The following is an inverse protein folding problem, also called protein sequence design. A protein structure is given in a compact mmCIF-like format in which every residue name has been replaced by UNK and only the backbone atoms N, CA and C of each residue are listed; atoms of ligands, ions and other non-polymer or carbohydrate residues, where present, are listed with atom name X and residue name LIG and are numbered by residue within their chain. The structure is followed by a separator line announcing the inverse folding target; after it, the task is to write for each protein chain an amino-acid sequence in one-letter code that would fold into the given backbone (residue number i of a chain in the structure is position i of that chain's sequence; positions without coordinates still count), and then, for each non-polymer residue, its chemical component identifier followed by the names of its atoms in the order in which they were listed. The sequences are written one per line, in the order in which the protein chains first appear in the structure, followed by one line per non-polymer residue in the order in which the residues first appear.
data_IF_678676874481
#
_entry.id   IF_678676874481
#
_cell.length_a   1.000
_cell.length_b   1.000
_cell.length_c   1.000
_cell.angle_alpha   90.00
_cell.angle_beta   90.00
_cell.angle_gamma   90.00
#
_symmetry.space_group_name_H-M   'P 1'
#
loop_
_entity.id
_entity.type
_entity.pdbx_description
1 polymer ?
#
# COMPACT_ATOMS: atom_id res chain seq x y z
N UNK A 1 -35.48 27.73 -7.80
CA UNK A 1 -34.59 28.18 -6.35
C UNK A 1 -34.65 26.57 -5.37
N UNK A 2 -32.62 26.30 -5.78
CA UNK A 2 -32.46 24.91 -5.30
C UNK A 2 -32.38 25.06 -4.10
N UNK A 3 -32.49 24.72 -2.84
CA UNK A 3 -33.33 24.30 -1.61
C UNK A 3 -31.53 25.40 -0.98
N UNK A 4 -31.54 25.99 0.35
CA UNK A 4 -31.32 27.00 1.20
C UNK A 4 -30.30 25.99 1.64
N UNK A 5 -29.01 25.25 1.31
CA UNK A 5 -27.77 24.71 2.15
C UNK A 5 -27.45 25.70 3.47
N UNK A 6 -28.20 25.38 4.03
CA UNK A 6 -28.38 26.38 5.63
C UNK A 6 -26.66 26.35 5.91
N UNK A 7 -26.40 27.31 6.29
CA UNK A 7 -24.72 27.32 6.69
C UNK A 7 -23.93 26.75 8.16
N UNK A 8 -25.20 25.91 8.83
CA UNK A 8 -24.77 25.84 9.91
C UNK A 8 -24.39 24.39 10.40
N UNK A 9 -24.98 22.94 9.04
CA UNK A 9 -24.45 21.81 9.31
C UNK A 9 -22.99 22.03 8.48
N UNK A 10 -23.01 22.51 7.72
CA UNK A 10 -21.88 22.74 7.44
C UNK A 10 -20.29 23.13 8.38
N UNK A 11 -20.51 23.86 8.90
CA UNK A 11 -19.37 24.49 10.31
C UNK A 11 -19.48 23.19 11.13
N UNK A 12 -20.58 22.56 11.20
CA UNK A 12 -20.08 21.23 11.92
C UNK A 12 -19.86 20.02 11.82
N UNK A 13 -20.17 20.01 10.27
CA UNK A 13 -19.58 18.45 9.38
C UNK A 13 -17.75 19.16 9.31
N UNK A 14 -17.24 20.66 9.01
CA UNK A 14 -16.47 21.04 8.88
C UNK A 14 -15.59 20.74 10.53
N UNK A 15 -15.91 20.91 11.62
CA UNK A 15 -15.06 21.12 12.75
C UNK A 15 -14.83 20.01 13.27
N UNK A 16 -15.83 18.53 12.86
CA UNK A 16 -15.65 17.09 13.00
C UNK A 16 -13.98 16.78 11.49
N UNK A 17 -14.12 17.80 10.71
CA UNK A 17 -12.88 17.55 9.72
C UNK A 17 -11.79 18.41 10.01
N UNK A 18 -12.00 19.37 11.11
CA UNK A 18 -10.86 19.80 11.45
C UNK A 18 -9.71 18.95 12.00
N UNK A 19 -9.77 17.96 11.95
CA UNK A 19 -9.14 16.75 12.99
C UNK A 19 -8.24 16.00 11.66
N UNK A 20 -8.73 16.37 10.62
CA UNK A 20 -8.54 15.83 8.91
C UNK A 20 -8.05 17.00 8.16
N UNK A 21 -6.70 16.23 6.87
CA UNK A 21 -6.61 17.00 5.80
C UNK A 21 -7.51 16.53 4.85
N UNK A 22 -8.12 17.81 4.35
CA UNK A 22 -9.34 17.42 3.55
C UNK A 22 -8.57 18.16 1.99
N UNK A 23 -8.83 17.16 1.04
CA UNK A 23 -8.63 17.33 -0.65
C UNK A 23 -9.93 17.47 -0.88
N UNK A 24 -10.81 18.21 -1.33
CA UNK A 24 -12.57 18.26 -2.21
C UNK A 24 -11.71 18.03 -3.61
N UNK A 25 -12.50 16.65 -4.24
CA UNK A 25 -12.68 16.96 -5.63
C UNK A 25 -13.84 16.83 -6.31
N UNK A 26 -14.61 17.71 -6.62
CA UNK A 26 -15.88 17.73 -7.15
C UNK A 26 -15.70 18.04 -8.67
N UNK A 27 -16.23 17.09 -9.27
CA UNK A 27 -16.17 17.20 -11.05
C UNK A 27 -17.04 18.56 -11.45
N UNK A 28 -16.62 18.21 -12.52
CA UNK A 28 -17.35 20.14 -13.17
C UNK A 28 -18.50 20.22 -13.67
N UNK A 29 -18.70 18.91 -13.67
CA UNK A 29 -20.32 18.58 -14.00
C UNK A 29 -20.90 17.34 -13.28
N UNK A 30 -22.14 18.17 -12.76
CA UNK A 30 -22.79 15.99 -11.51
C UNK A 30 -23.65 15.71 -12.59
N UNK A 31 -24.14 16.22 -13.60
CA UNK A 31 -25.00 15.42 -14.99
C UNK A 31 -23.94 14.72 -15.88
N UNK A 32 -22.79 14.48 -16.24
CA UNK A 32 -21.94 13.66 -16.52
C UNK A 32 -21.19 12.28 -15.70
N UNK A 33 -22.08 12.42 -14.72
CA UNK A 33 -21.98 11.21 -13.84
C UNK A 33 -22.35 9.32 -14.64
N UNK A 34 -20.98 9.37 -15.25
CA UNK A 34 -20.57 7.67 -16.12
C UNK A 34 -20.11 6.64 -14.86
N UNK A 35 -20.62 5.15 -15.47
CA UNK A 35 -20.33 4.39 -14.32
C UNK A 35 -18.39 3.99 -14.51
N UNK A 36 -18.07 4.82 -15.15
CA UNK A 36 -16.73 4.86 -15.25
C UNK A 36 -15.83 5.94 -14.41
N UNK A 37 -16.69 7.13 -13.98
CA UNK A 37 -16.01 7.98 -12.96
C UNK A 37 -17.18 8.24 -11.81
N UNK A 38 -17.14 7.28 -10.38
CA UNK A 38 -17.82 7.40 -9.42
C UNK A 38 -17.42 8.75 -8.95
N UNK A 39 -18.13 9.92 -8.55
CA UNK A 39 -17.83 10.75 -7.87
C UNK A 39 -17.54 10.18 -6.71
N UNK A 40 -16.22 9.93 -6.34
CA UNK A 40 -15.65 9.86 -4.87
C UNK A 40 -14.87 11.05 -4.35
N UNK A 41 -15.39 11.02 -2.89
CA UNK A 41 -14.63 12.02 -2.10
C UNK A 41 -13.41 10.72 -1.37
N UNK A 42 -12.42 11.00 -1.47
CA UNK A 42 -11.72 9.70 -0.71
C UNK A 42 -10.88 10.89 -0.03
N UNK A 43 -11.34 11.13 1.23
CA UNK A 43 -9.93 11.52 2.08
C UNK A 43 -9.12 10.78 2.57
N UNK A 44 -7.68 10.85 2.87
CA UNK A 44 -7.18 9.79 3.16
C UNK A 44 -7.56 8.82 4.39
N UNK A 45 -7.58 7.63 4.38
CA UNK A 45 -8.44 6.91 5.26
C UNK A 45 -7.12 5.63 5.64
N UNK A 46 -6.56 5.66 6.56
CA UNK A 46 -5.66 4.42 6.96
C UNK A 46 -6.45 3.30 6.66
N UNK A 47 -6.15 2.17 6.17
CA UNK A 47 -7.01 0.69 5.99
C UNK A 47 -7.58 0.37 7.02
N UNK A 48 -6.59 0.11 7.54
CA UNK A 48 -6.68 -0.80 8.86
C UNK A 48 -7.48 0.16 9.66
N UNK A 49 -8.13 1.69 10.19
CA UNK A 49 -8.86 2.20 10.72
C UNK A 49 -10.55 2.06 9.98
N UNK A 50 -10.18 1.86 8.69
CA UNK A 50 -11.55 1.58 7.93
C UNK A 50 -12.23 0.19 8.58
N UNK A 51 -11.07 -0.86 8.57
CA UNK A 51 -11.24 -2.05 8.86
C UNK A 51 -11.91 -2.06 10.39
N UNK A 52 -11.15 -2.34 11.20
CA UNK A 52 -11.43 -1.56 12.70
C UNK A 52 -12.80 -1.12 12.65
N UNK A 53 -13.58 0.16 11.99
CA UNK A 53 -14.41 0.83 12.49
C UNK A 53 -15.33 0.07 11.80
N UNK A 54 -15.58 -0.71 11.09
CA UNK A 54 -17.17 -1.37 10.16
C UNK A 54 -17.14 -3.05 10.44
N UNK A 55 -16.04 -3.70 10.51
CA UNK A 55 -16.27 -5.04 10.59
C UNK A 55 -17.31 -5.62 11.25
N UNK A 56 -17.33 -5.02 12.85
CA UNK A 56 -18.54 -5.47 13.95
C UNK A 56 -19.43 -4.65 13.21
N UNK A 57 -19.69 -3.91 12.24
CA UNK A 57 -21.18 -2.96 12.27
C UNK A 57 -22.12 -4.12 10.95
N UNK A 58 -21.49 -4.60 10.43
CA UNK A 58 -22.32 -5.55 9.21
C UNK A 58 -21.44 -6.56 8.88
N UNK A 59 -22.00 -7.71 9.04
CA UNK A 59 -21.71 -9.01 9.11
C UNK A 59 -21.84 -9.48 7.64
N UNK A 60 -22.43 -8.61 6.24
CA UNK A 60 -22.43 -8.74 5.13
C UNK A 60 -21.33 -7.67 4.80
N UNK A 61 -20.62 -6.87 5.33
CA UNK A 61 -19.62 -6.27 4.87
C UNK A 61 -18.47 -7.16 4.26
N UNK A 62 -18.40 -7.67 2.98
CA UNK A 62 -17.16 -7.72 2.13
C UNK A 62 -16.72 -6.46 0.74
N UNK A 63 -15.71 -5.68 1.91
CA UNK A 63 -15.31 -4.43 1.07
C UNK A 63 -14.10 -4.96 -0.39
N UNK A 64 -14.57 -4.50 -1.28
CA UNK A 64 -13.17 -4.44 -2.11
C UNK A 64 -12.42 -3.41 -2.56
N UNK A 65 -11.38 -3.66 -2.28
CA UNK A 65 -9.83 -3.59 -2.47
C UNK A 65 -9.48 -2.90 -3.83
N UNK A 66 -9.37 -1.24 -4.24
CA UNK A 66 -8.56 -0.81 -5.12
C UNK A 66 -8.00 -0.16 -4.82
N UNK A 67 -6.29 -0.11 -5.83
CA UNK A 67 -5.61 0.49 -5.68
C UNK A 67 -5.60 1.95 -6.53
N UNK A 68 -5.41 3.08 -6.20
CA UNK A 68 -5.15 4.11 -6.60
C UNK A 68 -4.07 4.83 -6.29
N UNK A 69 -3.54 6.13 -6.65
CA UNK A 69 -2.61 7.50 -6.45
C UNK A 69 -1.11 6.95 -7.39
N UNK A 70 -1.25 6.59 -8.60
CA UNK A 70 -0.51 5.49 -9.09
C UNK A 70 0.07 7.19 -10.09
N UNK A 71 0.53 7.80 -9.21
CA UNK A 71 1.33 9.40 -10.05
C UNK A 71 2.62 8.98 -9.87
N UNK A 72 3.09 8.10 -9.02
CA UNK A 72 4.54 7.88 -8.65
C UNK A 72 4.98 6.08 -9.45
N UNK A 73 3.77 5.76 -10.06
CA UNK A 73 4.53 4.06 -10.82
C UNK A 73 4.81 4.61 -12.00
N UNK A 74 5.84 3.60 -12.37
CA UNK A 74 6.49 3.96 -13.16
C UNK A 74 6.60 2.31 -13.84
N UNK A 75 7.12 2.08 -15.57
CA UNK A 75 7.58 0.84 -16.01
C UNK A 75 8.64 0.57 -15.23
N UNK A 76 9.22 -0.59 -14.58
CA UNK A 76 10.55 -1.28 -14.03
C UNK A 76 11.69 -0.89 -15.25
N UNK A 77 11.38 -1.12 -16.78
CA UNK A 77 12.02 -0.90 -17.28
C UNK A 77 12.87 0.52 -17.64
N UNK A 78 12.19 1.14 -17.11
CA UNK A 78 12.18 2.82 -16.94
C UNK A 78 13.63 3.47 -16.58
N UNK A 79 14.86 3.61 -17.71
CA UNK A 79 16.53 3.84 -17.33
C UNK A 79 15.99 5.36 -16.58
N UNK A 80 15.26 6.34 -17.44
CA UNK A 80 15.51 7.68 -16.88
C UNK A 80 14.07 7.47 -15.41
N UNK A 81 15.28 8.28 -14.37
CA UNK A 81 14.56 9.33 -13.33
C UNK A 81 13.50 9.88 -13.51
N UNK A 82 12.09 9.48 -14.41
CA UNK A 82 10.60 10.40 -14.64
C UNK A 82 9.99 10.53 -13.21
N UNK A 83 10.20 10.11 -11.80
CA UNK A 83 9.64 9.97 -11.11
C UNK A 83 10.34 11.74 -10.36
N UNK A 84 9.17 12.62 -10.38
CA UNK A 84 9.80 14.15 -9.43
C UNK A 84 9.26 13.66 -7.71
N UNK A 85 9.81 13.28 -7.40
CA UNK A 85 9.84 13.53 -5.43
C UNK A 85 9.02 12.08 -5.26
N UNK A 86 9.65 10.59 -5.12
CA UNK A 86 9.30 9.83 -4.33
C UNK A 86 9.19 9.93 -3.23
N UNK A 87 8.20 9.87 -2.47
CA UNK A 87 7.65 10.06 -1.13
C UNK A 87 7.59 8.36 -0.89
N UNK A 88 8.13 7.78 0.50
CA UNK A 88 7.47 6.72 1.10
C UNK A 88 7.00 6.79 2.76
N UNK A 89 5.57 6.37 2.78
CA UNK A 89 4.99 6.45 3.97
C UNK A 89 5.40 5.27 4.37
N UNK A 90 6.21 4.36 4.11
CA UNK A 90 6.59 3.75 4.65
C UNK A 90 7.92 3.10 3.80
N UNK A 91 9.19 3.51 4.21
CA UNK A 91 10.65 3.69 3.36
C UNK A 91 10.81 1.68 3.14
N UNK A 92 10.60 1.08 2.44
CA UNK A 92 11.85 -0.15 1.94
C UNK A 92 13.17 -0.26 2.92
N UNK A 93 13.34 -1.14 3.20
CA UNK A 93 14.97 -1.09 3.59
C UNK A 93 16.40 0.00 2.69
N UNK A 94 16.10 -0.50 1.81
CA UNK A 94 17.23 -0.30 0.81
C UNK A 94 16.81 1.46 0.61
N UNK A 95 15.51 2.16 0.53
CA UNK A 95 14.98 3.21 0.38
C UNK A 95 16.30 4.07 2.01
N UNK A 96 15.44 3.11 2.97
CA UNK A 96 15.95 4.04 4.24
C UNK A 96 17.59 4.25 4.24
N UNK A 97 18.40 3.24 3.77
CA UNK A 97 19.77 2.89 3.55
C UNK A 97 20.48 4.05 2.70
N UNK A 98 19.54 4.39 1.30
CA UNK A 98 20.34 4.96 0.40
C UNK A 98 20.26 6.53 0.25
N UNK A 99 18.72 6.80 1.53
CA UNK A 99 18.57 8.24 2.08
C UNK A 99 19.67 8.32 3.21
N UNK A 100 19.52 7.35 4.36
CA UNK A 100 20.62 7.89 5.48
C UNK A 100 21.68 7.40 5.55
N UNK A 101 22.13 6.31 4.69
CA UNK A 101 24.08 5.91 4.85
C UNK A 101 24.69 6.44 3.34
N UNK A 102 24.04 6.59 2.34
CA UNK A 102 24.43 7.37 1.07
C UNK A 102 24.64 8.65 0.51
N UNK A 103 23.85 9.47 1.23
CA UNK A 103 23.87 10.97 1.44
C UNK A 103 22.64 11.30 0.27
N UNK A 104 21.73 10.89 1.02
CA UNK A 104 20.11 11.13 0.26
C UNK A 104 19.95 10.70 -0.91
N UNK A 105 20.11 9.64 -1.43
CA UNK A 105 20.64 9.34 -2.53
C UNK A 105 18.88 8.70 -2.46
N UNK A 106 17.78 9.29 -3.42
CA UNK A 106 16.49 8.21 -4.00
C UNK A 106 17.46 7.28 -4.46
N UNK A 107 15.71 6.24 -4.09
CA UNK A 107 15.94 5.09 -5.20
C UNK A 107 14.83 4.68 -5.84
N UNK A 108 14.30 4.33 -6.91
CA UNK A 108 12.89 4.05 -7.79
C UNK A 108 12.55 3.17 -7.01
N UNK A 109 11.12 3.05 -7.03
CA UNK A 109 10.07 1.75 -6.76
C UNK A 109 10.10 0.74 -7.95
N UNK A 110 10.06 -0.41 -7.26
CA UNK A 110 10.40 -1.44 -7.77
C UNK A 110 9.61 -2.48 -7.22
N UNK A 111 8.40 -3.87 -8.22
CA UNK A 111 8.12 -5.02 -7.09
C UNK A 111 8.31 -5.48 -5.84
N UNK A 112 10.01 -5.30 -5.92
CA UNK A 112 10.01 -5.60 -4.48
C UNK A 112 9.92 -5.10 -3.43
N UNK A 113 9.83 -3.39 -3.44
CA UNK A 113 9.63 -2.54 -2.61
C UNK A 113 8.28 -2.57 -2.26
N UNK A 114 7.43 -2.74 -3.31
CA UNK A 114 6.09 -2.90 -3.36
C UNK A 114 5.28 -3.82 -2.58
N UNK A 115 6.17 -5.31 -2.66
CA UNK A 115 5.94 -6.27 -1.60
C UNK A 115 6.58 -6.01 -0.09
N UNK A 116 7.46 -4.80 -0.57
CA UNK A 116 8.02 -4.78 1.31
C UNK A 116 6.51 -3.71 1.90
N UNK A 117 6.06 -2.84 1.39
CA UNK A 117 4.89 -1.96 1.52
C UNK A 117 3.67 -2.44 1.76
N UNK A 118 3.44 -3.40 0.68
CA UNK A 118 1.73 -4.54 1.40
C UNK A 118 2.52 -5.22 2.38
N UNK A 119 3.83 -6.14 2.78
CA UNK A 119 3.90 -6.90 4.30
C UNK A 119 3.94 -5.43 5.68
N UNK A 120 4.12 -4.52 5.13
CA UNK A 120 4.51 -3.40 6.11
C UNK A 120 2.86 -3.07 5.95
N UNK A 121 2.16 -2.76 5.53
CA UNK A 121 0.74 -1.96 6.01
C UNK A 121 -0.18 -3.79 5.95
N UNK A 122 0.17 -5.11 5.82
CA UNK A 122 -0.48 -5.88 6.34
C UNK A 122 -0.16 -6.27 8.01
N UNK A 123 0.86 -5.71 8.10
CA UNK A 123 1.65 -5.60 9.56
C UNK A 123 0.54 -4.76 10.44
N UNK A 124 0.75 -3.50 9.65
CA UNK A 124 -0.07 -2.11 10.54
C UNK A 124 -1.42 -2.74 10.62
N UNK A 125 -2.42 -3.09 9.53
CA UNK A 125 -3.80 -4.07 9.77
C UNK A 125 -4.09 -4.76 10.63
N UNK A 126 -3.27 -5.88 10.68
CA UNK A 126 -3.46 -7.11 11.67
C UNK A 126 -2.95 -6.70 13.74
N UNK A 127 -2.01 -5.94 13.66
CA UNK A 127 -1.69 -5.73 14.94
C UNK A 127 -1.83 -4.27 15.26
N UNK A 128 -2.60 -3.22 14.26
CA UNK A 128 -3.10 -2.14 14.96
C UNK A 128 -1.64 -1.47 15.26
N UNK A 129 -0.20 -1.57 14.97
CA UNK A 129 1.08 -1.00 14.99
C UNK A 129 2.06 -0.81 14.01
N UNK A 130 2.78 -0.19 13.71
CA UNK A 130 3.55 0.59 12.56
C UNK A 130 4.82 -0.49 12.68
N UNK A 131 5.28 -1.22 11.86
CA UNK A 131 6.39 -1.74 11.61
C UNK A 131 7.65 -1.44 12.33
N UNK A 132 7.83 0.06 12.16
CA UNK A 132 8.40 0.85 13.37
C UNK A 132 7.83 1.98 13.78
N UNK A 133 8.03 2.73 14.91
CA UNK A 133 7.81 3.96 15.98
C UNK A 133 8.59 4.81 15.76
N UNK A 134 9.93 4.37 15.46
CA UNK A 134 10.88 5.38 14.97
C UNK A 134 10.57 6.21 13.70
N UNK A 135 11.45 7.19 14.00
CA UNK A 135 12.05 8.37 12.64
C UNK A 135 13.16 8.54 12.33
N UNK A 136 13.62 8.90 11.24
CA UNK A 136 14.83 9.06 10.66
C UNK A 136 15.45 7.71 10.61
N UNK A 137 17.28 7.61 10.45
CA UNK A 137 17.90 6.54 10.46
C UNK A 137 17.42 5.23 11.51
N UNK A 138 16.86 5.99 12.79
CA UNK A 138 16.40 4.88 13.96
C UNK A 138 15.42 4.06 13.31
N UNK A 139 14.58 4.24 12.41
CA UNK A 139 13.94 3.54 11.56
C UNK A 139 14.64 2.03 11.28
N UNK A 140 15.52 2.33 10.35
CA UNK A 140 16.56 0.69 9.99
C UNK A 140 16.78 0.07 10.85
N UNK A 141 17.03 0.79 12.22
CA UNK A 141 16.81 -0.04 13.86
C UNK A 141 16.12 -1.83 13.86
N UNK A 142 14.73 -0.71 13.97
CA UNK A 142 13.62 -1.80 13.89
C UNK A 142 13.20 -2.95 12.59
N UNK A 143 13.95 -2.49 11.18
CA UNK A 143 14.35 -3.16 10.34
C UNK A 143 14.95 -4.32 10.66
N UNK A 144 15.87 -3.87 10.98
CA UNK A 144 17.35 -4.42 10.71
C UNK A 144 17.10 -5.94 12.48
N UNK A 145 16.59 -5.17 13.59
CA UNK A 145 15.85 -6.33 14.42
C UNK A 145 14.94 -7.13 14.07
N UNK A 146 13.85 -6.81 13.16
CA UNK A 146 12.97 -8.03 12.43
C UNK A 146 13.58 -8.99 11.89
N UNK A 147 14.40 -8.70 10.68
CA UNK A 147 15.26 -9.32 9.98
C UNK A 147 16.25 -10.54 10.86
N UNK A 148 17.30 -9.56 12.01
CA UNK A 148 17.93 -10.29 12.91
C UNK A 148 19.17 -10.96 11.73
N UNK A 149 19.80 -10.63 10.72
CA UNK A 149 20.64 -10.38 9.91
C UNK A 149 21.09 -8.82 9.35
N UNK A 150 22.15 -8.11 9.61
CA UNK A 150 22.49 -7.06 8.97
C UNK A 150 23.19 -7.62 7.66
N UNK A 151 22.69 -6.55 7.11
CA UNK A 151 23.31 -7.26 5.09
C UNK A 151 24.72 -6.59 5.23
N UNK A 152 25.78 -7.34 4.06
CA UNK A 152 27.27 -6.59 4.19
C UNK A 152 27.07 -5.18 3.88
N UNK A 153 26.75 -4.41 2.83
CA UNK A 153 26.26 -3.09 2.82
C UNK A 153 26.37 -1.87 4.04
N UNK A 154 25.46 -2.73 4.76
CA UNK A 154 25.20 -1.53 5.94
C UNK A 154 25.90 -1.61 7.49
N UNK A 155 26.90 -3.15 7.43
CA UNK A 155 27.75 -3.32 8.42
C UNK A 155 28.82 -1.85 8.52
N UNK A 156 29.22 -1.18 7.67
CA UNK A 156 29.83 0.13 7.71
C UNK A 156 29.43 1.13 8.29
N UNK A 157 28.27 1.69 7.38
CA UNK A 157 27.46 2.63 8.10
C UNK A 157 26.87 2.60 9.31
N UNK A 158 26.67 1.16 9.53
CA UNK A 158 26.15 0.61 11.04
C UNK A 158 27.15 0.92 12.26
N UNK A 159 28.70 0.15 12.21
CA UNK A 159 29.34 0.51 13.05
C UNK A 159 30.05 1.74 12.95
N UNK A 160 29.99 2.46 11.89
CA UNK A 160 30.45 3.73 12.55
C UNK A 160 29.64 5.03 13.04
N UNK A 161 28.24 5.01 12.91
CA UNK A 161 27.54 5.05 13.96
C UNK A 161 27.38 4.73 15.45
N UNK A 162 27.36 5.91 16.20
CA UNK A 162 28.21 5.80 17.87
C UNK A 162 26.78 5.24 18.48
N UNK A 163 26.01 5.54 17.89
CA UNK A 163 23.83 4.99 18.51
C UNK A 163 24.03 3.72 18.10
N UNK A 164 24.17 3.22 16.41
CA UNK A 164 23.93 2.10 15.87
C UNK A 164 25.03 0.83 16.05
N UNK A 165 26.07 0.94 16.17
CA UNK A 165 27.33 0.53 16.84
C UNK A 165 27.01 -0.56 17.62
N UNK A 166 26.82 0.08 19.17
CA UNK A 166 26.23 -0.43 20.38
C UNK A 166 26.07 -1.44 19.93
N UNK A 167 24.68 -1.49 19.36
CA UNK A 167 23.85 -2.48 19.24
C UNK A 167 24.18 -3.75 18.32
N UNK A 168 23.80 -4.34 18.57
CA UNK A 168 24.12 -5.98 18.27
C UNK A 168 22.82 -6.62 17.31
N UNK A 169 22.55 -6.69 16.31
CA UNK A 169 21.74 -7.50 15.63
C UNK A 169 21.84 -8.73 15.24
N UNK A 170 20.63 -9.68 15.95
CA UNK A 170 20.92 -11.01 15.97
C UNK A 170 20.04 -12.12 16.06
N UNK A 171 19.54 -13.53 15.30
CA UNK A 171 18.47 -14.29 14.80
C UNK A 171 17.39 -13.90 16.27
N UNK A 172 18.41 -14.10 17.20
CA UNK A 172 17.60 -14.16 18.92
C UNK A 172 16.91 -12.94 19.04
N UNK A 173 17.35 -11.66 18.85
CA UNK A 173 16.63 -10.66 18.67
C UNK A 173 15.39 -10.53 17.76
N UNK A 174 15.41 -10.76 16.70
CA UNK A 174 14.55 -11.04 15.81
C UNK A 174 13.24 -11.94 16.49
N UNK A 175 13.67 -12.98 16.77
CA UNK A 175 12.81 -13.71 17.10
C UNK A 175 11.72 -13.35 18.20
N UNK A 176 12.86 -12.16 19.44
CA UNK A 176 12.17 -11.62 20.46
C UNK A 176 11.13 -10.78 19.54
N UNK A 177 11.37 -9.65 18.74
CA UNK A 177 10.99 -8.65 18.12
C UNK A 177 9.56 -9.36 17.34
N UNK A 178 9.66 -10.40 16.54
CA UNK A 178 8.34 -11.17 15.91
C UNK A 178 7.58 -11.94 17.02
N UNK A 179 8.07 -12.21 18.14
CA UNK A 179 6.90 -12.88 19.50
C UNK A 179 6.55 -11.33 19.82
N UNK A 180 6.83 -10.29 19.93
CA UNK A 180 5.85 -8.96 20.27
C UNK A 180 4.92 -8.46 19.27
N UNK A 181 5.36 -8.86 18.05
CA UNK A 181 4.36 -8.51 16.97
C UNK A 181 3.15 -9.60 17.12
N UNK A 182 3.90 -10.96 16.81
CA UNK A 182 2.39 -11.93 17.40
C UNK A 182 1.51 -12.27 18.48
N UNK A 183 1.96 -11.19 19.52
CA UNK A 183 1.47 -10.55 20.71
C UNK A 183 0.41 -9.79 20.16
N UNK A 184 1.09 -8.67 19.77
CA UNK A 184 0.44 -7.79 19.21
C UNK A 184 -1.00 -7.86 18.27
N UNK A 185 -0.51 -8.84 17.00
CA UNK A 185 -1.82 -9.93 16.61
C UNK A 185 -2.97 -10.72 17.30
N UNK A 186 -3.20 -11.29 18.06
CA UNK A 186 -3.23 -12.34 19.11
C UNK A 186 -4.16 -10.86 19.67
N UNK A 187 -3.59 -10.05 20.82
CA UNK A 187 -4.32 -9.07 21.32
C UNK A 187 -5.54 -8.13 20.46
N UNK A 188 -5.16 -7.53 18.76
CA UNK A 188 -6.28 -7.14 18.03
C UNK A 188 -7.11 -8.45 17.25
N UNK A 189 -6.80 -9.34 17.63
CA UNK A 189 -7.68 -10.37 16.77
C UNK A 189 -7.79 -11.75 17.63
N UNK A 190 -8.79 -11.82 18.86
CA UNK A 190 -8.38 -12.82 19.65
C UNK A 190 -9.03 -13.88 18.93
N UNK A 191 -9.85 -13.92 18.33
CA UNK A 191 -10.59 -14.76 17.73
C UNK A 191 -9.50 -15.90 16.88
N UNK A 192 -8.67 -15.34 15.88
CA UNK A 192 -7.62 -16.17 15.48
C UNK A 192 -6.65 -17.10 15.05
N UNK A 193 -7.20 -17.95 14.73
CA UNK A 193 -6.79 -19.23 14.65
C UNK A 193 -5.39 -19.50 14.69
N UNK A 194 -4.95 -19.89 16.11
CA UNK A 194 -2.84 -19.67 16.25
C UNK A 194 -2.34 -20.21 14.83
N UNK A 195 -2.72 -21.65 14.33
CA UNK A 195 -1.54 -21.61 12.65
C UNK A 195 -1.90 -20.94 11.73
N UNK A 196 -3.12 -20.11 11.32
CA UNK A 196 -3.33 -19.05 10.82
C UNK A 196 -2.11 -17.97 10.62
N UNK A 197 -2.70 -17.27 12.29
CA UNK A 197 -1.40 -16.77 12.75
C UNK A 197 -0.03 -17.23 12.21
N UNK A 198 0.60 -18.47 12.70
CA UNK A 198 1.61 -18.37 12.34
C UNK A 198 2.28 -18.80 10.50
N UNK A 199 1.40 -19.12 9.68
CA UNK A 199 1.08 -18.85 8.33
C UNK A 199 1.24 -17.71 8.47
N UNK A 200 0.73 -16.27 9.04
CA UNK A 200 0.59 -14.80 8.42
C UNK A 200 2.03 -13.82 8.88
N UNK A 201 2.83 -15.10 10.05
CA UNK A 201 3.99 -14.77 10.46
C UNK A 201 4.95 -14.69 9.44
N UNK A 202 4.98 -16.07 9.44
CA UNK A 202 6.10 -16.69 8.27
C UNK A 202 5.97 -16.10 6.75
N UNK A 203 4.69 -15.33 5.97
CA UNK A 203 4.67 -14.79 5.12
C UNK A 203 5.13 -13.61 5.02
N UNK A 204 5.08 -12.06 6.22
CA UNK A 204 5.56 -11.19 6.62
C UNK A 204 6.61 -10.86 6.69
N UNK A 205 7.39 -12.36 7.58
CA UNK A 205 8.74 -12.59 7.69
C UNK A 205 9.44 -12.65 6.59
N UNK A 206 8.82 -12.96 5.16
CA UNK A 206 9.32 -13.07 3.79
C UNK A 206 9.62 -11.33 2.93
N UNK A 207 8.29 -11.02 3.01
CA UNK A 207 8.12 -9.58 2.48
C UNK A 207 8.70 -8.70 3.14
N UNK A 208 9.08 -8.63 4.25
CA UNK A 208 9.92 -7.93 5.06
C UNK A 208 11.21 -8.09 5.73
N UNK A 209 12.09 -9.04 4.53
CA UNK A 209 13.31 -9.39 4.50
C UNK A 209 13.83 -8.06 4.19
N UNK A 210 15.11 -7.69 4.82
CA UNK A 210 15.61 -6.65 4.68
C UNK A 210 16.46 -6.97 3.72
N UNK A 211 16.99 -7.68 3.10
CA UNK A 211 17.96 -8.22 1.53
C UNK A 211 16.24 -8.05 0.28
N UNK A 212 16.16 -6.88 -0.23
CA UNK A 212 15.22 -7.06 -1.48
C UNK A 212 15.26 -8.40 -2.26
N UNK A 213 16.25 -8.76 -2.70
CA UNK A 213 16.38 -10.27 -3.36
C UNK A 213 16.03 -11.13 -3.05
N UNK A 214 15.55 -11.16 -1.58
CA UNK A 214 14.94 -12.41 -0.90
C UNK A 214 13.53 -12.64 -0.15
N UNK A 215 12.91 -10.90 -1.01
CA UNK A 215 11.53 -11.13 -1.12
C UNK A 215 10.77 -12.16 -2.27
N UNK A 216 9.93 -12.32 -1.52
CA UNK A 216 8.99 -13.09 -3.22
C UNK A 216 8.46 -12.33 -4.06
N UNK A 217 8.23 -12.74 -5.06
CA UNK A 217 7.22 -12.26 -5.91
C UNK A 217 6.02 -11.95 -5.33
N UNK A 218 5.09 -10.94 -6.17
CA UNK A 218 3.57 -10.86 -5.99
C UNK A 218 2.89 -12.15 -6.38
N UNK A 219 3.40 -12.88 -7.59
CA UNK A 219 2.74 -14.47 -7.55
C UNK A 219 3.03 -15.14 -6.55
N UNK A 220 4.21 -15.27 -5.70
CA UNK A 220 4.85 -16.28 -4.83
C UNK A 220 3.91 -15.87 -3.41
N UNK A 221 3.29 -14.57 -3.16
CA UNK A 221 2.99 -14.15 -2.18
C UNK A 221 1.37 -14.47 -2.39
N UNK A 222 0.71 -14.02 -3.45
CA UNK A 222 -0.52 -15.18 -3.42
C UNK A 222 -0.91 -16.28 -4.04
N UNK A 223 0.12 -17.13 -3.70
CA UNK A 223 0.45 -18.45 -3.89
C UNK A 223 0.54 -19.44 -2.66
N UNK A 224 1.25 -18.10 -1.50
CA UNK A 224 1.30 -18.85 -0.10
C UNK A 224 0.18 -19.33 0.63
N UNK A 225 0.46 -20.12 1.87
CA UNK A 225 -0.53 -21.06 2.09
C UNK A 225 -1.98 -20.13 3.13
N UNK A 226 -1.18 -19.18 3.37
CA UNK A 226 -2.11 -18.57 3.75
C UNK A 226 -3.73 -17.83 3.21
N UNK A 227 -3.04 -17.59 1.54
CA UNK A 227 -4.54 -17.03 0.90
C UNK A 227 -4.89 -18.25 0.62
N UNK A 228 -4.87 -19.72 1.10
CA UNK A 228 -5.44 -20.99 0.37
C UNK A 228 -6.67 -20.85 0.46
N UNK A 229 -7.77 -20.26 1.52
CA UNK A 229 -9.02 -20.15 1.41
C UNK A 229 -9.52 -19.25 0.57
N UNK A 230 -9.05 -18.20 0.67
CA UNK A 230 -9.47 -17.12 -0.24
C UNK A 230 -8.99 -17.49 -2.15
N UNK A 231 -8.35 -18.47 -1.94
CA UNK A 231 -8.46 -19.14 -3.31
C UNK A 231 -9.47 -20.08 -3.98
N UNK A 232 -9.06 -20.70 -2.89
CA UNK A 232 -10.33 -21.81 -2.78
C UNK A 232 -12.17 -21.40 -2.98
N UNK A 233 -12.23 -20.25 -2.07
CA UNK A 233 -13.54 -19.20 -2.19
C UNK A 233 -13.82 -18.87 -3.80
N UNK A 234 -12.38 -18.05 -4.53
CA UNK A 234 -12.44 -17.65 -5.64
C UNK A 234 -12.50 -18.88 -7.14
N UNK A 235 -11.95 -19.98 -6.50
CA UNK A 235 -12.36 -20.94 -7.51
C UNK A 235 -13.84 -21.64 -7.36
N UNK A 236 -14.32 -21.23 -6.20
CA UNK A 236 -15.69 -21.75 -6.37
C UNK A 236 -16.76 -20.90 -6.65
N UNK A 237 -16.66 -19.58 -7.01
CA UNK A 237 -17.00 -18.62 -7.60
C UNK A 237 -16.71 -18.52 -9.22
N UNK A 238 -16.87 -19.28 -9.76
CA UNK A 238 -16.95 -19.57 -11.48
C UNK A 238 -17.93 -18.96 -12.29
N UNK A 239 -17.40 -17.57 -12.96
CA UNK A 239 -18.11 -17.02 -13.70
C UNK A 239 -18.60 -17.22 -15.03
N UNK A 240 -18.51 -18.79 -14.81
CA UNK A 240 -19.09 -19.34 -16.08
C UNK A 240 -20.21 -19.61 -16.69
N UNK A 241 -21.11 -19.34 -16.01
CA UNK A 241 -22.79 -19.38 -16.42
C UNK A 241 -23.21 -17.98 -17.01
N UNK A 242 -23.08 -17.16 -17.01
CA UNK A 242 -23.50 -15.33 -17.85
C UNK A 242 -22.33 -14.50 -18.44
N UNK A 243 -21.63 -15.70 -19.58
CA UNK A 243 -20.21 -14.56 -19.78
C UNK A 243 -20.64 -14.72 -22.03
N UNK A 244 -22.66 -14.45 -21.71
CA UNK A 244 -22.87 -13.80 -22.88
C UNK A 244 -23.50 -12.65 -23.71
N UNK A 245 -22.71 -11.71 -22.75
CA UNK A 245 -23.33 -10.64 -23.35
C UNK A 245 -21.55 -9.71 -23.01
N UNK A 246 -20.50 -9.93 -23.89
CA UNK A 246 -19.05 -8.91 -23.81
C UNK A 246 -19.25 -8.97 -25.41
N UNK A 247 -19.91 -7.85 -26.29
CA UNK A 247 -19.37 -7.66 -27.34
C UNK A 247 -18.09 -6.99 -27.38
N UNK A 248 -16.76 -7.56 -28.09
CA UNK A 248 -15.65 -7.02 -27.76
C UNK A 248 -15.21 -5.60 -28.72
N UNK A 249 -14.89 -4.66 -27.47
CA UNK A 249 -14.78 -3.28 -28.01
C UNK A 249 -13.56 -3.23 -29.11
N UNK A 250 -13.86 -3.23 -30.18
CA UNK A 250 -13.25 -2.88 -31.86
C UNK A 250 -12.51 -1.69 -31.42
N UNK A 251 -11.33 -1.61 -31.19
CA UNK A 251 -10.15 -0.06 -31.42
C UNK A 251 -10.28 0.09 -32.92
N UNK A 252 -11.26 0.55 -33.52
CA UNK A 252 -11.11 1.43 -34.97
C UNK A 252 -10.22 2.16 -34.55
N UNK A 253 -8.98 1.99 -35.24
CA UNK A 253 -7.82 3.30 -35.17
C UNK A 253 -8.12 4.49 -36.62
N UNK A 254 -8.36 5.64 -35.72
CA UNK A 254 -8.37 6.67 -36.52
C UNK A 254 -7.42 7.79 -36.65
N UNK A 255 -6.03 7.86 -36.65
CA UNK A 255 -5.49 9.12 -37.07
C UNK A 255 -5.58 9.21 -38.60
N UNK A 256 -5.99 9.95 -38.92
CA UNK A 256 -5.70 10.74 -39.99
C UNK A 256 -6.66 12.22 -40.56
N UNK A 257 -6.45 13.05 -41.05
CA UNK A 257 -7.03 13.78 -41.72
C UNK A 257 -7.90 14.94 -41.19
N UNK A 258 -6.87 15.73 -40.77
CA UNK A 258 -7.05 17.01 -40.70
C UNK A 258 -5.97 17.75 -41.65
N UNK A 259 -5.87 18.06 -42.82
CA UNK A 259 -5.52 19.03 -43.76
C UNK A 259 -6.31 19.40 -44.98
N UNK A 260 -6.31 20.99 -44.74
CA UNK A 260 -7.52 21.37 -45.89
C UNK A 260 -8.62 21.23 -46.45
N UNK A 261 -8.99 22.32 -45.91
CA UNK A 261 -9.40 23.28 -47.21
C UNK A 261 -9.74 24.62 -46.68
N UNK A 262 -9.02 25.46 -47.63
CA UNK A 262 -9.14 26.77 -48.25
C UNK A 262 -10.64 27.12 -48.69
N UNK A 263 -10.80 28.17 -48.77
CA UNK A 263 -11.59 29.04 -50.22
C UNK A 263 -13.24 28.89 -49.91
N UNK A 264 -13.49 30.33 -50.30
CA UNK A 264 -15.02 30.54 -51.16
C UNK A 264 -16.27 30.02 -50.66
N UNK A 265 -16.94 31.07 -50.95
CA UNK A 265 -17.57 32.26 -51.37
C UNK A 265 -18.74 32.54 -50.23
N UNK A 266 -19.60 33.92 -49.90
CA UNK A 266 -20.00 34.79 -50.43
C UNK A 266 -20.06 35.71 -49.28
#
# INVERSE_FOLDING_TARGET
MPPSFASAPLWEAMRAMYRYEVMMVLPVDPTQNSATLPAYLLSPCALSNCFRDHVDKDPGWCPEARIFDLGNARQTADADNVVEDVRWACPPPEAAFAHYALGGREILPTTATDVWCLGAMMTIIFSGMPISQRTGKFRMLDYALLDGVLPPPWRQFWEADPKLGPITVTPTKSAEEWRKLRQGFKQQNPDFDSADMDRLVVLLRSMLALDSAARPSMEEVLADPWFADARSAAAGSDPGADADSATPLRFDDRRADHAHRKDHAT
#
